data_IF_905553150420
#
_entry.id   IF_905553150420
#
_cell.length_a   1.000
_cell.length_b   1.000
_cell.length_c   1.000
_cell.angle_alpha   90.00
_cell.angle_beta   90.00
_cell.angle_gamma   90.00
#
_symmetry.space_group_name_H-M   'P 1'
#
loop_
_entity.id
_entity.type
_entity.pdbx_description
1 polymer ?
#
# COMPACT_ATOMS: atom_id res chain seq x y z
N UNK A 1 10.03 -27.05 -19.15
CA UNK A 1 10.82 -26.24 -17.99
C UNK A 1 11.52 -26.82 -17.84
N UNK A 2 12.54 -25.85 -17.89
CA UNK A 2 14.13 -26.18 -17.36
C UNK A 2 14.79 -26.08 -16.20
N UNK A 3 15.63 -27.06 -15.44
CA UNK A 3 15.61 -26.58 -13.86
C UNK A 3 15.88 -25.19 -13.69
N UNK A 4 16.47 -24.47 -14.38
CA UNK A 4 17.19 -23.12 -14.00
C UNK A 4 15.87 -21.67 -13.67
N UNK A 5 14.38 -22.51 -14.62
CA UNK A 5 13.52 -21.70 -14.51
C UNK A 5 12.81 -22.14 -13.72
N UNK A 6 12.68 -23.39 -13.15
CA UNK A 6 12.02 -23.75 -11.90
C UNK A 6 12.63 -23.14 -11.05
N UNK A 7 13.64 -23.26 -10.61
CA UNK A 7 14.87 -22.58 -9.28
C UNK A 7 14.57 -21.19 -9.27
N UNK A 8 14.33 -20.52 -10.38
CA UNK A 8 13.80 -19.12 -10.51
C UNK A 8 12.57 -19.11 -10.38
N UNK A 9 11.61 -19.52 -10.99
CA UNK A 9 10.19 -19.58 -10.31
C UNK A 9 10.21 -19.87 -8.42
N UNK A 10 10.84 -20.92 -7.68
CA UNK A 10 10.69 -20.78 -6.53
C UNK A 10 11.29 -20.15 -5.61
N UNK A 11 12.28 -19.25 -6.04
CA UNK A 11 13.13 -17.93 -5.54
C UNK A 11 12.05 -16.73 -5.68
N UNK A 12 11.78 -17.08 -6.57
CA UNK A 12 10.76 -15.47 -6.33
C UNK A 12 9.13 -15.71 -6.02
N UNK A 13 9.13 -16.72 -6.06
CA UNK A 13 7.84 -17.35 -5.36
C UNK A 13 8.44 -17.22 -3.40
N UNK A 14 9.04 -17.42 -3.01
CA UNK A 14 9.62 -17.19 -1.19
C UNK A 14 9.76 -15.38 -1.33
N UNK A 15 10.50 -14.99 -2.22
CA UNK A 15 10.53 -13.51 -2.52
C UNK A 15 9.38 -12.51 -2.05
N UNK A 16 8.34 -13.30 -2.64
CA UNK A 16 7.11 -12.58 -2.96
C UNK A 16 6.50 -12.95 -1.40
N UNK A 17 6.79 -13.89 -0.73
CA UNK A 17 6.03 -13.61 0.63
C UNK A 17 6.80 -13.36 1.61
N UNK A 18 8.50 -12.97 1.35
CA UNK A 18 9.50 -12.43 2.39
C UNK A 18 8.99 -10.58 1.98
N UNK A 19 8.69 -10.05 1.25
CA UNK A 19 8.37 -8.59 0.56
C UNK A 19 6.59 -8.22 1.23
N UNK A 20 5.86 -9.24 1.03
CA UNK A 20 4.64 -9.30 1.38
C UNK A 20 4.70 -9.11 3.26
N UNK A 21 5.33 -10.48 3.72
CA UNK A 21 5.83 -10.60 5.24
C UNK A 21 6.00 -8.87 5.87
N UNK A 22 7.03 -8.44 5.58
CA UNK A 22 7.85 -7.60 5.83
C UNK A 22 6.51 -6.19 5.45
N UNK A 23 6.11 -5.74 4.25
CA UNK A 23 4.89 -4.63 4.48
C UNK A 23 3.93 -4.92 5.97
N UNK A 24 3.18 -6.47 5.79
CA UNK A 24 2.73 -6.52 6.57
C UNK A 24 2.79 -6.35 7.92
N UNK A 25 4.19 -6.63 8.56
CA UNK A 25 4.35 -6.48 9.84
C UNK A 25 5.23 -4.86 10.22
N UNK A 26 5.44 -4.35 8.95
CA UNK A 26 6.38 -3.13 9.28
C UNK A 26 5.43 -1.18 8.28
N UNK A 27 4.81 -1.80 8.16
CA UNK A 27 4.03 -0.77 7.37
C UNK A 27 3.22 -0.29 8.14
N UNK A 28 1.92 -1.71 8.85
CA UNK A 28 0.71 -1.24 9.37
C UNK A 28 0.82 0.47 10.39
N UNK A 29 0.08 1.03 10.06
CA UNK A 29 0.18 1.98 11.03
C UNK A 29 -1.34 1.69 12.24
N UNK A 30 -1.05 1.24 13.32
CA UNK A 30 -2.19 0.96 14.08
C UNK A 30 -2.85 2.02 15.05
N UNK A 31 -1.77 3.25 15.10
CA UNK A 31 -2.51 4.28 15.75
C UNK A 31 -2.52 4.81 15.13
N UNK A 32 -2.78 5.54 13.44
CA UNK A 32 -3.17 6.71 13.19
C UNK A 32 -3.94 5.82 11.81
N UNK A 33 -4.46 4.77 11.88
CA UNK A 33 -4.64 3.82 10.91
C UNK A 33 -4.09 3.63 9.46
N UNK A 34 -4.32 2.66 8.81
CA UNK A 34 -3.50 3.02 7.15
C UNK A 34 -2.55 2.54 7.20
N UNK A 35 -1.74 2.98 6.54
CA UNK A 35 -0.23 2.56 6.75
C UNK A 35 1.11 3.66 7.34
N UNK A 36 2.05 3.81 7.76
CA UNK A 36 3.01 4.61 7.73
C UNK A 36 3.69 5.46 6.79
N UNK A 37 3.89 6.79 6.62
CA UNK A 37 3.92 7.52 5.51
C UNK A 37 5.73 7.38 5.47
N UNK A 38 6.63 6.68 6.30
CA UNK A 38 7.82 6.35 5.94
C UNK A 38 8.10 5.31 7.55
N UNK A 39 9.44 4.62 6.60
CA UNK A 39 10.14 4.22 7.20
C UNK A 39 11.64 4.14 6.88
N UNK A 40 12.46 4.55 7.86
CA UNK A 40 13.79 5.23 7.56
C UNK A 40 14.68 3.93 7.12
N UNK A 41 16.01 4.12 7.04
CA UNK A 41 17.07 3.07 7.20
C UNK A 41 17.77 2.04 8.01
N UNK A 42 17.15 2.03 9.12
CA UNK A 42 17.03 1.72 10.36
C UNK A 42 16.16 1.01 10.75
N UNK A 43 15.21 1.04 10.27
CA UNK A 43 13.75 0.41 10.80
C UNK A 43 12.87 1.14 11.31
N UNK A 44 13.39 2.72 11.27
CA UNK A 44 12.24 3.47 12.45
C UNK A 44 11.74 4.24 11.44
N UNK A 45 10.20 3.77 11.76
CA UNK A 45 8.81 4.37 11.77
C UNK A 45 8.75 5.83 11.60
N UNK A 46 8.37 6.72 10.91
CA UNK A 46 8.24 7.77 10.94
C UNK A 46 6.82 8.19 11.37
N UNK A 47 5.86 8.05 12.40
CA UNK A 47 5.15 8.52 12.80
C UNK A 47 4.07 9.48 12.65
N UNK A 48 5.20 10.61 12.19
CA UNK A 48 4.11 11.94 11.29
C UNK A 48 4.15 12.11 10.46
N UNK A 49 5.13 11.28 9.91
CA UNK A 49 5.02 11.48 8.15
C UNK A 49 3.60 11.06 7.33
N UNK A 50 3.94 12.31 6.27
CA UNK A 50 2.88 12.39 5.50
C UNK A 50 2.67 10.90 4.68
N UNK A 51 1.10 10.65 4.34
CA UNK A 51 0.44 9.57 3.70
C UNK A 51 0.05 9.69 2.28
N UNK A 52 0.77 9.44 1.33
CA UNK A 52 0.41 9.44 0.19
C UNK A 52 -0.53 8.85 -0.87
N UNK A 53 -1.08 9.38 -1.64
CA UNK A 53 -2.34 8.37 -2.00
C UNK A 53 -1.38 7.17 -3.29
N UNK A 54 -0.34 7.70 -4.08
CA UNK A 54 0.40 6.71 -4.62
C UNK A 54 1.26 5.59 -3.77
N UNK A 55 1.27 6.12 -2.52
CA UNK A 55 1.75 5.14 -1.33
C UNK A 55 0.83 4.13 -1.22
N UNK A 56 -0.41 4.61 -0.91
CA UNK A 56 -1.17 3.45 -0.19
C UNK A 56 -2.24 2.65 -1.54
N UNK A 57 -2.26 3.36 -2.88
CA UNK A 57 -3.12 2.81 -4.15
C UNK A 57 -2.32 1.41 -4.33
N UNK A 58 -0.50 1.73 -3.87
CA UNK A 58 0.43 0.87 -4.14
C UNK A 58 0.47 -0.43 -3.72
N UNK A 59 0.21 -0.48 -2.58
CA UNK A 59 0.06 -0.96 -1.14
C UNK A 59 -1.32 -2.08 -1.75
N UNK A 60 -2.43 -1.47 -1.61
CA UNK A 60 -3.77 -1.56 -2.58
C UNK A 60 -3.43 -2.99 -3.65
N UNK A 61 -3.02 -2.35 -4.83
CA UNK A 61 -2.47 -3.31 -5.59
C UNK A 61 -1.51 -4.16 -5.08
N UNK A 62 -0.43 -4.29 -4.28
CA UNK A 62 0.33 -5.45 -4.21
C UNK A 62 -0.41 -5.86 -3.34
N UNK A 63 -1.24 -6.02 -2.20
CA UNK A 63 -1.78 -7.27 -2.01
C UNK A 63 -2.96 -7.33 -2.54
N UNK A 64 -3.66 -6.88 -3.65
CA UNK A 64 -4.86 -7.34 -4.39
C UNK A 64 -3.93 -8.58 -5.10
N UNK A 65 -3.61 -8.20 -5.70
CA UNK A 65 -2.35 -9.14 -6.35
C UNK A 65 -2.16 -10.04 -6.11
N UNK A 66 -1.20 -9.96 -5.20
CA UNK A 66 -0.68 -10.99 -3.85
C UNK A 66 -0.95 -12.12 -3.45
N UNK A 67 -2.55 -11.24 -2.91
CA UNK A 67 -3.60 -12.38 -3.02
C UNK A 67 -4.14 -13.63 -3.92
N UNK A 68 -4.39 -12.50 -5.27
CA UNK A 68 -4.02 -13.69 -6.54
C UNK A 68 -3.56 -14.90 -6.46
N UNK A 69 -2.17 -14.68 -6.20
CA UNK A 69 -1.17 -15.54 -6.60
C UNK A 69 -0.83 -16.59 -4.96
N UNK A 70 -0.57 -16.03 -3.74
CA UNK A 70 -0.71 -16.37 -2.67
C UNK A 70 -2.12 -17.43 -2.55
N UNK A 71 -3.26 -16.78 -2.57
CA UNK A 71 -4.43 -17.26 -2.07
C UNK A 71 -4.39 -16.97 -0.34
N UNK A 72 -3.51 -16.49 0.70
CA UNK A 72 -3.82 -15.82 1.62
C UNK A 72 -4.76 -14.98 2.32
N UNK A 73 -5.62 -15.61 3.10
CA UNK A 73 -6.41 -14.82 3.74
C UNK A 73 -6.16 -13.04 4.10
N UNK A 74 -4.59 -13.63 4.59
CA UNK A 74 -4.05 -12.07 5.48
C UNK A 74 -3.82 -10.91 4.15
N UNK A 75 -3.16 -11.85 3.01
CA UNK A 75 -2.92 -10.48 2.41
C UNK A 75 -4.81 -9.77 1.96
N UNK A 76 -5.71 -10.33 1.62
CA UNK A 76 -6.87 -9.50 1.58
C UNK A 76 -7.62 -9.16 2.27
N UNK A 77 -7.03 -8.81 3.17
CA UNK A 77 -7.19 -8.21 4.59
C UNK A 77 -6.45 -7.10 4.44
N UNK A 78 -4.89 -7.31 4.32
CA UNK A 78 -5.03 -6.00 3.76
C UNK A 78 -4.88 -5.16 2.80
N UNK A 79 -5.03 -5.85 1.47
CA UNK A 79 -5.68 -5.32 0.67
C UNK A 79 -7.14 -4.34 0.89
N UNK A 80 -7.95 -4.55 1.48
CA UNK A 80 -9.16 -4.04 2.35
C UNK A 80 -8.95 -2.85 2.99
N UNK A 81 -7.99 -3.57 3.82
CA UNK A 81 -7.42 -2.24 4.71
C UNK A 81 -7.06 -0.92 3.95
N UNK A 82 -6.44 -1.08 2.96
CA UNK A 82 -5.91 -0.23 2.17
C UNK A 82 -6.76 0.28 1.18
N UNK A 83 -8.08 -0.54 0.26
CA UNK A 83 -8.93 0.23 0.35
C UNK A 83 -9.65 1.11 0.78
N UNK A 84 -10.02 0.82 2.23
CA UNK A 84 -10.86 1.37 2.83
C UNK A 84 -10.20 3.11 3.44
N UNK A 85 -8.97 2.69 3.55
CA UNK A 85 -7.99 3.82 4.04
C UNK A 85 -8.27 5.00 2.14
N UNK A 86 -7.67 4.50 1.48
CA UNK A 86 -8.03 5.24 0.18
C UNK A 86 -9.27 5.97 -0.15
N UNK A 87 -10.23 4.72 0.15
CA UNK A 87 -11.92 6.15 -0.12
C UNK A 87 -12.39 6.37 0.96
N UNK A 88 -11.94 6.17 1.89
CA UNK A 88 -12.45 7.09 3.82
C UNK A 88 -11.50 8.32 3.81
N UNK A 89 -10.01 8.38 3.08
CA UNK A 89 -9.37 9.78 3.63
C UNK A 89 -8.57 10.44 2.42
N UNK A 90 -8.22 9.70 1.15
CA UNK A 90 -7.63 10.41 0.28
C UNK A 90 -8.56 10.75 -0.71
N UNK A 91 -10.27 10.20 -1.00
CA UNK A 91 -10.78 10.85 -1.61
C UNK A 91 -11.05 11.98 -1.03
N UNK A 92 -11.43 13.43 -2.26
CA UNK A 92 -11.89 14.33 -2.30
C UNK A 92 -13.45 13.93 -2.30
N UNK A 93 -14.09 13.94 -1.37
CA UNK A 93 -15.45 13.86 -1.58
C UNK A 93 -16.03 15.26 -2.47
N UNK A 94 -15.63 16.58 -2.10
CA UNK A 94 -16.17 17.78 -2.79
C UNK A 94 -16.17 18.01 -3.54
N UNK A 95 -14.65 17.73 -4.38
CA UNK A 95 -14.15 17.60 -6.07
C UNK A 95 -14.42 16.42 -6.70
N UNK A 96 -14.10 15.40 -6.05
CA UNK A 96 -14.17 14.03 -7.01
C UNK A 96 -12.47 13.77 -6.79
N UNK A 97 -12.31 12.83 -6.87
CA UNK A 97 -10.76 12.09 -7.31
C UNK A 97 -9.98 12.33 -5.78
N UNK A 98 -8.45 12.43 -5.50
CA UNK A 98 -7.51 11.80 -4.84
C UNK A 98 -6.82 13.06 -4.60
N UNK A 99 -6.84 13.49 -3.20
CA UNK A 99 -5.44 14.24 -2.72
C UNK A 99 -4.24 13.53 -3.02
N UNK A 100 -3.12 14.43 -2.78
CA UNK A 100 -1.83 14.11 -3.18
C UNK A 100 -1.19 13.40 -2.02
N UNK A 101 -1.79 13.95 -0.78
CA UNK A 101 -1.17 13.40 0.70
C UNK A 101 -1.95 14.07 1.44
N UNK A 102 -2.18 13.50 2.49
CA UNK A 102 -2.67 13.63 4.26
C UNK A 102 -1.72 13.62 4.70
N UNK A 103 -1.77 14.25 6.24
CA UNK A 103 -1.25 14.41 7.09
C UNK A 103 -1.72 13.16 8.17
N UNK A 104 -0.47 12.65 9.21
CA UNK A 104 -0.79 11.65 9.52
C UNK A 104 -2.09 11.11 10.24
N UNK A 105 -2.83 12.50 11.09
CA UNK A 105 -4.37 12.83 11.65
C UNK A 105 -5.05 12.86 10.70
N UNK A 106 -5.05 12.52 9.47
CA UNK A 106 -5.44 12.09 7.81
C UNK A 106 -6.48 13.35 7.73
N UNK A 107 -6.02 14.75 8.08
CA UNK A 107 -6.30 16.01 7.51
C UNK A 107 -5.68 15.73 5.98
N UNK A 108 -6.46 16.76 5.13
CA UNK A 108 -5.42 17.07 3.62
C UNK A 108 -4.38 18.07 3.66
N UNK A 109 -3.35 17.60 3.34
CA UNK A 109 -2.08 18.10 2.95
C UNK A 109 -2.34 18.93 1.47
N UNK A 110 -1.63 17.99 1.05
CA UNK A 110 -1.51 18.47 -0.61
C UNK A 110 -2.78 17.93 -1.48
N UNK A 111 -3.40 18.58 -2.16
CA UNK A 111 -4.81 18.88 -2.18
C UNK A 111 -4.55 18.60 -3.88
N UNK A 112 -3.60 18.66 -4.46
CA UNK A 112 -3.21 18.49 -6.12
C UNK A 112 -3.68 17.01 -6.68
N UNK A 113 -4.32 17.10 -7.48
CA UNK A 113 -5.86 15.99 -7.76
C UNK A 113 -4.75 15.66 -9.07
N UNK A 114 -3.99 14.97 -8.77
CA UNK A 114 -2.78 14.74 -10.31
C UNK A 114 -3.19 13.53 -11.15
N UNK A 115 -3.35 12.98 -12.14
CA UNK A 115 -3.52 12.25 -13.13
C UNK A 115 -2.78 10.81 -12.46
N UNK A 116 -1.77 10.76 -12.20
CA UNK A 116 -0.81 9.87 -11.51
C UNK A 116 -1.52 8.78 -10.45
N UNK A 117 -2.14 10.19 -9.53
CA UNK A 117 -2.25 9.59 -8.27
C UNK A 117 -3.47 8.75 -8.25
N UNK A 118 -4.33 9.47 -9.55
CA UNK A 118 -5.68 8.74 -10.12
C UNK A 118 -5.75 7.80 -10.66
N UNK A 119 -4.63 7.38 -11.85
CA UNK A 119 -3.93 6.51 -12.31
C UNK A 119 -3.89 4.88 -11.61
N UNK A 120 -2.77 5.47 -10.63
CA UNK A 120 -2.69 4.05 -9.42
C UNK A 120 -3.80 3.77 -8.79
N UNK A 121 -5.04 4.81 -8.21
CA UNK A 121 -5.91 4.25 -7.13
C UNK A 121 -6.96 3.30 -8.42
N UNK A 122 -7.18 3.59 -9.38
CA UNK A 122 -7.63 2.71 -10.97
C UNK A 122 -7.05 1.47 -10.92
N UNK A 123 -6.12 1.62 -11.12
CA UNK A 123 -5.19 0.33 -10.88
C UNK A 123 -5.31 -0.67 -9.59
N UNK A 124 -5.24 -0.13 -8.39
CA UNK A 124 -5.04 -0.89 -7.15
C UNK A 124 -6.43 -1.67 -6.81
#
# INVERSE_FOLDING_TARGET
MSVQLKQLKTELATELENILSYWSKNAIDSQNDGFVGQIDHSENRIENAEKGAVLNARILWSFSSGYQVTKKEAHKKIAQRAFEYVSNHLYDTEFGGLFWSIHADKTPKDTKNQIYALAFAIYG
#
